data_IF_140961888496
#
_entry.id   IF_140961888496
#
_cell.length_a   1.000
_cell.length_b   1.000
_cell.length_c   1.000
_cell.angle_alpha   90.00
_cell.angle_beta   90.00
_cell.angle_gamma   90.00
#
_symmetry.space_group_name_H-M   'P 1'
#
loop_
_entity.id
_entity.type
_entity.pdbx_description
1 polymer ?
#
# COMPACT_ATOMS: atom_id res chain seq x y z
N UNK A 1 27.53 3.43 -11.37
CA UNK A 1 26.57 1.63 -11.17
C UNK A 1 25.62 2.14 -9.98
N UNK A 2 24.25 1.54 -10.15
CA UNK A 2 23.26 1.58 -9.29
C UNK A 2 23.33 0.00 -8.77
N UNK A 3 23.68 -0.35 -7.59
CA UNK A 3 22.94 -1.32 -7.20
C UNK A 3 22.07 -2.01 -7.44
N UNK A 4 22.41 -3.43 -7.77
CA UNK A 4 21.35 -4.25 -7.80
C UNK A 4 20.01 -4.12 -6.81
N UNK A 5 18.40 -3.75 -7.27
CA UNK A 5 17.26 -3.56 -6.61
C UNK A 5 17.03 -5.26 -5.91
N UNK A 6 16.61 -5.18 -4.50
CA UNK A 6 16.18 -6.15 -3.75
C UNK A 6 14.96 -6.30 -3.59
N UNK A 7 14.29 -5.38 -4.35
CA UNK A 7 12.80 -5.60 -4.00
C UNK A 7 12.00 -6.55 -4.57
N UNK A 8 11.26 -7.26 -4.30
CA UNK A 8 10.49 -8.50 -4.80
C UNK A 8 9.63 -7.90 -5.73
N UNK A 9 9.26 -8.68 -6.91
CA UNK A 9 8.02 -8.42 -7.33
C UNK A 9 6.74 -9.50 -7.35
N UNK A 10 5.62 -9.15 -6.76
CA UNK A 10 4.78 -9.53 -6.24
C UNK A 10 3.59 -9.60 -7.00
N UNK A 11 2.42 -10.46 -7.06
CA UNK A 11 1.26 -10.94 -7.83
C UNK A 11 0.21 -10.93 -6.71
N UNK A 12 -1.15 -10.04 -6.83
CA UNK A 12 -2.15 -9.75 -5.88
C UNK A 12 -3.35 -8.97 -6.06
N UNK A 13 -4.06 -8.82 -5.62
CA UNK A 13 -5.67 -8.30 -5.22
C UNK A 13 -5.16 -6.95 -4.53
N UNK A 14 -5.52 -5.98 -6.16
CA UNK A 14 -5.52 -4.25 -5.45
C UNK A 14 -7.21 -4.13 -4.97
N UNK A 15 -7.57 -3.74 -3.73
CA UNK A 15 -8.74 -3.00 -3.49
C UNK A 15 -8.45 -1.22 -3.12
N UNK A 16 -9.66 -1.11 -3.66
CA UNK A 16 -9.73 0.24 -4.53
C UNK A 16 -10.56 0.75 -2.50
N UNK A 17 -10.65 1.92 -1.96
CA UNK A 17 -11.45 2.45 -1.22
C UNK A 17 -11.38 4.30 -1.94
N UNK A 18 -12.17 4.81 -1.19
CA UNK A 18 -11.93 6.41 -1.43
C UNK A 18 -11.50 7.18 -1.06
N UNK A 19 -10.59 7.19 0.54
CA UNK A 19 -9.73 7.57 1.41
C UNK A 19 -10.88 9.24 1.61
N UNK A 20 -9.87 10.39 2.06
CA UNK A 20 -8.50 10.64 1.89
C UNK A 20 -7.62 10.20 3.40
N UNK A 21 -8.56 9.56 4.50
CA UNK A 21 -8.12 9.10 5.72
C UNK A 21 -7.36 7.68 5.30
N UNK A 22 -6.17 7.38 5.66
CA UNK A 22 -6.15 5.85 6.11
C UNK A 22 -6.85 4.83 6.94
N UNK A 23 -6.51 3.24 6.44
CA UNK A 23 -7.64 2.30 6.98
C UNK A 23 -7.62 2.35 8.66
N UNK A 24 -9.02 2.17 9.50
CA UNK A 24 -8.48 1.56 10.59
C UNK A 24 -7.75 0.47 10.79
N UNK A 25 -7.28 -0.32 12.02
CA UNK A 25 -6.65 -1.49 12.01
C UNK A 25 -7.86 -2.54 11.84
N UNK A 26 -9.20 -2.14 12.11
CA UNK A 26 -10.15 -3.36 11.68
C UNK A 26 -10.83 -2.81 10.00
N UNK A 27 -10.31 -1.65 9.35
CA UNK A 27 -10.94 -1.79 7.74
C UNK A 27 -9.81 -2.51 7.03
N UNK A 28 -8.69 -2.59 7.67
CA UNK A 28 -7.28 -3.36 7.19
C UNK A 28 -7.77 -4.59 7.21
N UNK A 29 -8.23 -5.43 8.70
CA UNK A 29 -8.85 -6.86 8.59
C UNK A 29 -9.79 -7.12 7.98
N UNK A 30 -10.81 -6.10 7.79
CA UNK A 30 -11.76 -6.52 6.72
C UNK A 30 -11.32 -6.57 5.44
N UNK A 31 -10.85 -5.79 5.00
CA UNK A 31 -10.42 -6.10 3.81
C UNK A 31 -9.00 -7.14 3.21
N UNK A 32 -8.30 -7.80 3.90
CA UNK A 32 -7.64 -8.47 4.10
C UNK A 32 -8.48 -10.02 3.90
N UNK A 33 -8.98 -9.86 5.26
CA UNK A 33 -10.57 -11.53 4.98
C UNK A 33 -10.85 -11.11 3.53
N UNK A 34 -11.53 -9.71 2.96
CA UNK A 34 -11.85 -10.29 1.54
C UNK A 34 -11.51 -10.32 0.57
N UNK A 35 -9.80 -11.10 0.56
CA UNK A 35 -8.59 -11.44 -0.36
C UNK A 35 -7.65 -9.78 -0.60
N UNK A 36 -7.81 -9.03 -0.33
CA UNK A 36 -6.75 -7.86 -0.55
C UNK A 36 -5.42 -8.08 -0.33
N UNK A 37 -4.73 -7.71 -0.90
CA UNK A 37 -3.25 -7.77 -0.91
C UNK A 37 -2.17 -6.93 -0.70
N UNK A 38 -3.19 -5.46 -1.54
CA UNK A 38 -2.78 -3.99 -1.12
C UNK A 38 -4.04 -3.39 -1.25
N UNK A 39 -4.09 -2.04 -0.26
CA UNK A 39 -4.96 -0.85 -0.85
C UNK A 39 -4.49 0.08 -1.35
N UNK A 40 -5.40 0.98 -1.72
CA UNK A 40 -5.18 2.58 -2.06
C UNK A 40 -6.01 2.93 -2.72
N UNK A 41 -6.14 4.11 -3.10
CA UNK A 41 -7.21 5.70 -3.42
C UNK A 41 -7.21 5.96 -4.85
N UNK A 42 -7.11 5.03 -5.83
CA UNK A 42 -6.97 5.20 -6.62
C UNK A 42 -6.83 4.04 -8.10
N UNK A 43 -6.33 4.35 -9.59
CA UNK A 43 -6.36 2.81 -10.26
C UNK A 43 -7.39 2.79 -10.52
N UNK A 44 -8.40 2.00 -10.08
CA UNK A 44 -9.57 1.37 -10.20
C UNK A 44 -10.21 1.94 -11.00
N UNK A 45 -10.77 3.30 -10.76
CA UNK A 45 -11.98 3.85 -11.92
C UNK A 45 -11.36 3.92 -13.40
N UNK A 46 -9.63 4.45 -13.15
CA UNK A 46 -9.02 4.38 -14.82
C UNK A 46 -8.86 3.59 -15.21
N UNK A 47 -8.48 2.37 -14.84
CA UNK A 47 -8.63 0.54 -15.47
C UNK A 47 -10.15 0.22 -15.61
N UNK A 48 -11.13 0.48 -15.34
CA UNK A 48 -13.00 0.16 -15.84
C UNK A 48 -12.48 0.97 -16.96
N UNK A 49 -12.40 2.25 -16.67
CA UNK A 49 -12.84 3.42 -18.05
C UNK A 49 -11.90 2.48 -19.37
N UNK A 50 -10.60 2.19 -19.02
CA UNK A 50 -9.64 1.51 -19.93
C UNK A 50 -10.11 0.20 -20.73
N UNK A 51 -10.94 -0.42 -19.80
CA UNK A 51 -11.53 -1.74 -20.48
C UNK A 51 -12.68 -1.81 -20.96
N UNK A 52 -13.71 -0.74 -20.52
CA UNK A 52 -14.58 -0.21 -21.29
C UNK A 52 -13.89 0.01 -22.70
N UNK A 53 -13.41 0.82 -22.84
CA UNK A 53 -12.37 1.15 -23.98
C UNK A 53 -11.43 -0.08 -24.97
N UNK A 54 -11.96 -1.23 -24.10
CA UNK A 54 -11.15 -2.20 -24.91
C UNK A 54 -9.09 -2.26 -24.29
N UNK A 55 -8.80 -1.26 -24.17
CA UNK A 55 -7.71 -1.01 -23.85
C UNK A 55 -7.23 -2.20 -22.76
N UNK A 56 -5.72 -2.76 -23.34
CA UNK A 56 -4.93 -3.42 -22.58
C UNK A 56 -4.63 -2.92 -21.17
N UNK A 57 -4.26 -3.75 -19.76
CA UNK A 57 -3.69 -2.58 -18.75
C UNK A 57 -2.92 -3.21 -18.19
N UNK A 58 -2.26 -2.85 -17.66
CA UNK A 58 -0.89 -3.63 -16.55
C UNK A 58 -0.85 -2.40 -15.41
N UNK A 59 -1.38 -2.92 -14.47
CA UNK A 59 -1.25 -2.23 -13.25
C UNK A 59 -0.16 -2.68 -12.38
N UNK A 60 0.33 -1.49 -11.81
CA UNK A 60 2.09 -1.89 -10.81
C UNK A 60 1.39 -0.89 -9.26
N UNK A 61 1.32 -1.72 -8.29
CA UNK A 61 1.21 -1.06 -6.92
C UNK A 61 2.60 -1.01 -6.36
N UNK A 62 3.24 0.05 -6.14
CA UNK A 62 4.34 0.47 -4.64
C UNK A 62 3.83 0.40 -3.11
N UNK A 63 4.19 -1.17 -2.68
CA UNK A 63 3.76 -0.73 -1.06
C UNK A 63 4.82 0.12 -0.73
N UNK A 64 3.63 1.10 -0.34
CA UNK A 64 4.79 2.07 0.89
C UNK A 64 5.14 2.05 1.89
N UNK A 65 3.69 1.41 2.54
CA UNK A 65 4.14 1.10 4.08
C UNK A 65 3.24 -0.29 3.87
N UNK A 66 3.45 -0.71 5.64
CA UNK A 66 2.33 -2.14 5.71
C UNK A 66 1.35 -1.61 7.00
N UNK A 67 0.27 -2.20 6.38
CA UNK A 67 -0.86 -1.82 7.40
C UNK A 67 -1.25 -2.77 8.23
N UNK A 68 -1.09 -1.98 9.42
CA UNK A 68 -1.66 -2.61 10.80
C UNK A 68 -2.50 -3.21 11.11
N UNK A 69 -2.32 -4.75 11.11
CA UNK A 69 -3.84 -5.29 11.45
C UNK A 69 -3.99 -5.54 13.05
N UNK A 70 -2.80 -5.64 13.69
CA UNK A 70 -3.30 -6.03 15.08
C UNK A 70 -4.00 -5.21 15.77
N UNK A 71 -5.10 -5.83 16.86
CA UNK A 71 -6.32 -5.11 17.37
C UNK A 71 -5.42 -3.95 18.22
N UNK A 72 -6.48 -2.50 18.32
CA UNK A 72 -5.62 -1.90 19.67
C UNK A 72 -6.19 -2.67 20.99
N UNK A 73 -5.65 -1.73 21.91
CA UNK A 73 -6.15 -2.52 23.38
C UNK A 73 -7.29 -2.14 23.47
N UNK A 74 -8.41 -2.99 24.60
CA UNK A 74 -9.61 -2.48 24.77
C UNK A 74 -9.65 -1.68 26.03
N UNK A 75 -10.34 -1.17 26.25
CA UNK A 75 -10.91 -0.42 27.23
C UNK A 75 -10.34 -0.22 28.57
N UNK A 76 -10.53 -1.80 29.10
CA UNK A 76 -10.77 -2.46 29.82
C UNK A 76 -9.26 -3.35 29.94
N UNK A 77 -8.61 -3.00 28.85
CA UNK A 77 -7.20 -3.74 28.98
C UNK A 77 -6.10 -3.48 30.04
N UNK A 78 -5.70 -4.01 30.54
CA UNK A 78 -4.66 -4.53 31.84
C UNK A 78 -3.29 -3.42 31.06
N UNK A 79 -2.79 -3.61 30.02
CA UNK A 79 -1.91 -3.15 29.48
C UNK A 79 -2.01 -1.08 29.58
N UNK A 80 -3.52 -1.06 29.72
CA UNK A 80 -4.14 0.90 29.80
C UNK A 80 -3.83 1.32 31.20
N UNK A 81 -4.04 0.34 32.36
CA UNK A 81 -4.03 0.64 33.90
C UNK A 81 -2.73 0.85 33.94
N UNK A 82 -3.02 2.32 34.62
CA UNK A 82 -2.06 3.51 35.32
C UNK A 82 -0.76 4.13 34.53
N UNK A 83 -1.53 3.95 33.03
CA UNK A 83 -0.76 4.60 32.37
C UNK A 83 -1.07 6.37 32.44
N UNK A 84 0.14 6.99 32.04
CA UNK A 84 -0.27 8.22 31.56
C UNK A 84 -0.99 8.66 30.74
N UNK A 85 -1.30 9.42 29.95
CA UNK A 85 -2.04 10.11 28.88
C UNK A 85 -1.00 10.21 27.58
N UNK A 86 0.60 10.35 27.36
CA UNK A 86 1.77 10.32 26.88
C UNK A 86 1.84 9.04 26.26
N UNK A 87 1.87 7.78 27.32
CA UNK A 87 1.84 6.44 27.34
C UNK A 87 0.76 5.80 25.92
N UNK A 88 -0.34 6.21 26.73
CA UNK A 88 -1.68 6.01 25.79
C UNK A 88 -1.80 6.91 24.83
N UNK A 89 -1.18 7.68 24.51
CA UNK A 89 -0.82 7.91 23.11
C UNK A 89 -0.25 7.20 22.39
N UNK A 90 0.90 6.93 22.80
CA UNK A 90 2.26 6.19 22.10
C UNK A 90 1.63 4.95 21.84
N UNK A 91 0.68 4.22 22.39
CA UNK A 91 0.29 2.85 22.20
C UNK A 91 -0.56 3.27 20.78
N UNK A 92 -1.38 4.22 20.73
CA UNK A 92 -2.40 4.56 19.98
C UNK A 92 -1.77 4.76 18.90
N UNK A 93 -0.67 5.81 18.49
CA UNK A 93 0.13 6.08 17.48
C UNK A 93 1.26 4.73 16.47
N UNK A 94 0.76 4.03 17.16
CA UNK A 94 2.15 2.53 17.24
C UNK A 94 1.61 2.11 15.54
N UNK A 95 2.30 2.53 14.71
CA UNK A 95 2.38 1.85 13.14
C UNK A 95 1.42 2.77 12.15
N UNK A 96 1.13 3.64 12.85
CA UNK A 96 0.16 4.91 12.34
C UNK A 96 0.74 5.03 10.95
N UNK A 97 -0.54 4.73 9.68
CA UNK A 97 0.54 5.30 8.45
C UNK A 97 0.39 6.63 8.56
N UNK A 98 1.52 7.27 7.59
CA UNK A 98 2.06 8.57 7.24
C UNK A 98 2.05 9.03 6.09
N UNK A 99 1.82 10.09 5.54
CA UNK A 99 2.32 10.62 4.09
C UNK A 99 3.49 10.34 3.93
N UNK A 100 4.27 11.12 5.20
CA UNK A 100 5.56 11.19 4.58
C UNK A 100 6.39 10.46 4.44
N UNK A 101 6.24 9.07 4.80
CA UNK A 101 7.02 8.06 4.35
C UNK A 101 6.07 7.51 3.43
N UNK A 102 5.24 7.64 2.74
CA UNK A 102 5.06 7.54 1.46
C UNK A 102 5.56 7.56 0.57
N UNK A 103 5.95 8.96 0.74
CA UNK A 103 6.59 9.98 -0.24
C UNK A 103 8.19 9.28 -0.29
N UNK A 104 9.04 9.51 0.95
CA UNK A 104 10.00 8.72 1.18
C UNK A 104 10.12 6.86 0.22
N UNK A 105 9.33 5.99 0.77
CA UNK A 105 9.35 5.12 0.05
C UNK A 105 9.15 5.19 -1.51
N UNK A 106 8.56 6.31 -2.01
CA UNK A 106 8.26 6.43 -3.33
C UNK A 106 9.48 6.86 -3.91
N UNK A 107 10.33 7.79 -3.27
CA UNK A 107 11.66 8.34 -3.87
C UNK A 107 12.26 7.39 -4.15
N UNK A 108 12.62 6.30 -3.03
CA UNK A 108 13.79 5.39 -2.77
C UNK A 108 13.34 4.47 -4.01
N UNK A 109 12.52 4.40 -4.25
CA UNK A 109 12.20 3.21 -5.15
C UNK A 109 11.79 3.97 -6.45
N UNK A 110 11.82 4.85 -7.06
CA UNK A 110 11.68 5.55 -8.00
C UNK A 110 12.63 4.82 -9.30
N UNK A 111 13.79 4.56 -9.36
CA UNK A 111 14.59 4.39 -10.01
C UNK A 111 14.05 2.68 -10.41
N UNK A 112 13.71 2.17 -9.50
CA UNK A 112 13.51 0.66 -10.03
C UNK A 112 11.96 0.72 -10.64
N UNK A 113 11.04 1.33 -10.04
CA UNK A 113 9.92 1.41 -10.63
C UNK A 113 10.11 2.07 -12.61
N UNK A 114 10.61 2.92 -12.86
CA UNK A 114 11.38 3.30 -13.92
C UNK A 114 12.32 2.17 -14.80
N UNK A 115 12.92 1.13 -14.23
CA UNK A 115 13.16 0.16 -15.02
C UNK A 115 12.40 -0.70 -15.24
N UNK A 116 11.65 -1.37 -14.31
CA UNK A 116 10.68 -1.81 -14.20
C UNK A 116 9.49 -1.97 -15.78
N UNK A 117 9.47 -0.98 -15.75
CA UNK A 117 8.19 0.03 -16.91
C UNK A 117 8.96 -0.18 -18.15
N UNK A 118 10.01 0.45 -18.51
CA UNK A 118 11.13 0.56 -19.17
C UNK A 118 11.19 -0.35 -20.01
N UNK A 119 11.70 -1.63 -19.23
CA UNK A 119 11.46 -3.28 -19.55
C UNK A 119 10.34 -3.55 -19.99
N UNK A 120 9.39 -3.44 -19.64
CA UNK A 120 8.02 -4.12 -19.68
C UNK A 120 7.77 -3.38 -21.43
N UNK A 121 7.77 -2.35 -21.23
CA UNK A 121 7.38 -1.50 -22.63
C UNK A 121 8.10 -1.79 -23.51
N UNK A 122 9.83 -2.21 -23.56
CA UNK A 122 10.66 -2.23 -24.43
C UNK A 122 10.51 -4.09 -24.75
N UNK A 123 10.27 -4.75 -23.66
CA UNK A 123 9.91 -6.49 -23.87
C UNK A 123 8.43 -6.07 -24.42
N UNK A 124 7.09 -5.41 -24.31
CA UNK A 124 6.15 -5.77 -25.31
C UNK A 124 5.97 -5.30 -26.78
N UNK A 125 6.77 -4.52 -27.14
CA UNK A 125 7.24 -4.01 -28.38
C UNK A 125 8.16 -4.24 -29.13
N UNK A 126 9.38 -5.55 -28.43
CA UNK A 126 10.18 -6.18 -29.37
C UNK A 126 9.77 -7.57 -29.83
N UNK A 127 8.63 -7.95 -30.23
CA UNK A 127 7.63 -8.67 -30.82
C UNK A 127 7.46 -8.30 -32.33
N UNK A 128 8.00 -8.20 -33.15
CA UNK A 128 7.49 -7.78 -34.82
C UNK A 128 9.49 -8.31 -35.03
#
# INVERSE_FOLDING_TARGET
>A
MHAESQRRLHEGVYAFVGGPSYETRAECRMLHKLGADVVGMSTVPEIVVARHCSIRVLALSLVTNCAVLSPVPRGDDRLLQGKGVEELDAILQEGKANHEEVLEAGRSAAIDMQRVVVRTILGAFKSD
#
